data_IF_510466786292
#
_entry.id   IF_510466786292
#
_cell.length_a   1.000
_cell.length_b   1.000
_cell.length_c   1.000
_cell.angle_alpha   90.00
_cell.angle_beta   90.00
_cell.angle_gamma   90.00
#
_symmetry.space_group_name_H-M   'P 1'
#
loop_
_entity.id
_entity.type
_entity.pdbx_description
1 polymer ?
#
# COMPACT_ATOMS: atom_id res chain seq x y z
N UNK A 1 61.60 12.38 -59.43
CA UNK A 1 61.87 11.49 -58.36
C UNK A 1 60.24 11.74 -58.17
N UNK A 2 59.28 10.78 -58.12
CA UNK A 2 58.33 10.55 -58.07
C UNK A 2 58.06 9.78 -57.10
N UNK A 3 57.07 9.83 -56.21
CA UNK A 3 56.75 9.25 -55.06
C UNK A 3 55.15 9.22 -55.47
N UNK A 4 54.93 7.98 -55.30
CA UNK A 4 53.58 7.43 -55.33
C UNK A 4 52.69 7.80 -54.18
N UNK A 5 51.52 7.73 -54.19
CA UNK A 5 50.86 7.66 -53.03
C UNK A 5 49.63 6.28 -53.56
N UNK A 6 49.55 5.25 -52.34
CA UNK A 6 48.80 4.67 -52.61
C UNK A 6 47.19 4.90 -52.06
N UNK A 7 46.53 4.40 -52.63
CA UNK A 7 44.70 4.33 -51.84
C UNK A 7 44.71 3.91 -50.42
N UNK A 8 44.47 3.43 -49.73
CA UNK A 8 43.96 2.73 -48.78
C UNK A 8 42.40 2.91 -48.41
N UNK A 9 41.64 2.09 -49.41
CA UNK A 9 40.55 2.05 -48.94
C UNK A 9 39.83 1.41 -48.07
N UNK A 10 39.30 1.99 -46.91
CA UNK A 10 38.87 1.62 -45.36
C UNK A 10 37.38 0.82 -45.90
N UNK A 11 37.59 -0.42 -46.14
CA UNK A 11 36.35 -1.31 -46.21
C UNK A 11 35.47 -0.67 -45.27
N UNK A 12 34.74 -0.19 -44.64
CA UNK A 12 34.00 0.08 -43.14
C UNK A 12 32.19 -1.51 -43.76
N UNK A 13 32.79 -2.51 -42.55
CA UNK A 13 32.22 -4.10 -42.63
C UNK A 13 31.17 -2.99 -41.56
N UNK A 14 29.80 -2.79 -41.69
CA UNK A 14 28.43 -2.96 -41.27
C UNK A 14 28.48 -4.45 -40.82
N UNK A 15 28.58 -4.16 -39.74
CA UNK A 15 28.21 -5.35 -38.74
C UNK A 15 26.63 -5.29 -38.05
N UNK A 16 25.85 -5.81 -39.11
CA UNK A 16 24.22 -5.58 -38.59
C UNK A 16 24.26 -6.65 -37.41
N UNK A 17 23.65 -6.22 -36.38
CA UNK A 17 23.43 -7.82 -35.39
C UNK A 17 22.33 -7.61 -35.77
N UNK A 18 22.16 -8.85 -36.17
CA UNK A 18 21.10 -9.45 -36.45
C UNK A 18 21.00 -9.99 -34.88
N UNK A 19 19.83 -9.57 -34.32
CA UNK A 19 19.19 -10.53 -33.14
C UNK A 19 18.69 -11.53 -33.28
N UNK A 20 19.14 -12.81 -33.41
CA UNK A 20 18.72 -13.71 -33.20
C UNK A 20 17.24 -14.05 -32.56
N UNK A 21 16.22 -13.40 -32.23
CA UNK A 21 15.34 -13.62 -31.83
C UNK A 21 14.74 -15.30 -32.35
N UNK A 22 15.61 -16.53 -31.71
CA UNK A 22 15.00 -17.70 -31.85
C UNK A 22 13.68 -18.14 -31.81
N UNK A 23 13.08 -17.90 -32.95
CA UNK A 23 11.30 -17.91 -32.68
C UNK A 23 11.17 -19.97 -32.29
N UNK A 24 10.94 -20.18 -30.96
CA UNK A 24 10.69 -21.43 -31.26
C UNK A 24 9.20 -21.83 -31.90
N UNK A 25 9.22 -22.44 -32.67
CA UNK A 25 8.71 -22.43 -34.04
C UNK A 25 7.44 -23.69 -32.83
N UNK A 26 7.13 -23.57 -32.16
CA UNK A 26 6.60 -24.72 -31.36
C UNK A 26 5.69 -23.40 -29.69
N UNK A 27 6.04 -22.67 -29.99
CA UNK A 27 4.90 -21.57 -29.08
C UNK A 27 4.18 -21.19 -29.63
N UNK A 28 2.71 -21.08 -29.34
CA UNK A 28 1.66 -19.96 -29.47
C UNK A 28 2.04 -18.75 -29.44
N UNK A 29 2.05 -17.65 -29.99
CA UNK A 29 1.85 -16.19 -29.43
C UNK A 29 1.02 -15.39 -29.51
N UNK A 30 1.50 -14.42 -28.23
CA UNK A 30 0.32 -13.58 -27.77
C UNK A 30 0.73 -12.12 -27.96
N UNK A 31 -0.11 -11.28 -28.21
CA UNK A 31 0.15 -10.08 -28.16
C UNK A 31 -0.65 -9.18 -27.65
N UNK A 32 -0.23 -8.10 -27.35
CA UNK A 32 -0.36 -7.12 -26.17
C UNK A 32 -0.89 -5.95 -26.69
N UNK A 33 -1.95 -5.40 -26.30
CA UNK A 33 -3.08 -4.37 -26.78
C UNK A 33 -3.58 -3.48 -25.95
N UNK A 34 -3.16 -3.79 -24.45
CA UNK A 34 -3.36 -2.42 -23.82
C UNK A 34 -2.74 -3.09 -22.11
N UNK A 35 -1.95 -1.99 -21.29
CA UNK A 35 -2.27 -0.80 -21.59
C UNK A 35 -1.23 -0.14 -22.77
N UNK A 36 -0.66 1.02 -23.10
CA UNK A 36 -0.11 0.99 -24.30
C UNK A 36 1.41 1.18 -23.91
N UNK A 37 2.69 0.88 -24.39
CA UNK A 37 3.62 0.90 -23.83
C UNK A 37 3.91 2.28 -23.05
N UNK A 38 4.87 2.37 -22.08
CA UNK A 38 5.29 3.44 -21.19
C UNK A 38 3.82 4.34 -20.55
N UNK A 39 2.43 3.96 -20.83
CA UNK A 39 1.40 4.38 -20.53
C UNK A 39 1.60 5.00 -19.02
N UNK A 40 0.84 5.60 -18.27
CA UNK A 40 1.33 5.74 -16.78
C UNK A 40 -0.35 5.89 -16.77
N UNK A 41 -0.23 4.98 -15.68
CA UNK A 41 -2.29 4.27 -15.58
C UNK A 41 -2.06 5.38 -13.81
N UNK A 42 -3.54 5.53 -13.65
CA UNK A 42 -3.93 5.90 -12.40
C UNK A 42 -4.49 4.90 -11.56
N UNK A 43 -4.11 5.56 -10.06
CA UNK A 43 -4.74 4.32 -9.35
C UNK A 43 -5.53 5.28 -8.69
N UNK A 44 -5.84 6.31 -8.68
CA UNK A 44 -7.04 6.74 -7.83
C UNK A 44 -8.58 7.15 -8.52
N UNK A 45 -9.57 7.20 -7.87
CA UNK A 45 -10.73 8.17 -8.30
C UNK A 45 -10.67 8.88 -8.78
N UNK A 46 -11.50 9.58 -10.38
CA UNK A 46 -11.38 11.32 -10.04
C UNK A 46 -11.10 12.03 -9.16
N UNK A 47 -12.45 11.99 -8.46
CA UNK A 47 -12.47 12.96 -7.45
C UNK A 47 -10.85 12.70 -5.63
N UNK A 48 -10.50 12.09 -6.07
CA UNK A 48 -9.40 11.31 -5.08
C UNK A 48 -8.32 11.99 -5.43
N UNK A 49 -8.13 11.77 -6.94
CA UNK A 49 -6.99 12.25 -7.61
C UNK A 49 -6.67 13.71 -7.47
N UNK A 50 -8.15 14.51 -7.69
CA UNK A 50 -8.04 16.25 -7.82
C UNK A 50 -7.52 16.05 -6.31
N UNK A 51 -8.84 15.66 -5.18
CA UNK A 51 -8.29 16.18 -3.89
C UNK A 51 -6.49 15.66 -3.67
N UNK A 52 -5.78 15.05 -3.61
CA UNK A 52 -4.90 14.59 -3.23
C UNK A 52 -3.57 15.68 -3.84
N UNK A 53 -3.88 16.59 -5.37
CA UNK A 53 -3.48 17.64 -6.17
C UNK A 53 -3.49 18.85 -5.42
N UNK A 54 -4.80 19.13 -4.40
CA UNK A 54 -4.92 20.74 -4.45
C UNK A 54 -3.81 21.05 -2.89
N UNK A 55 -3.71 22.03 -3.12
CA UNK A 55 -2.64 22.79 -1.64
C UNK A 55 -3.32 22.58 -0.78
N UNK A 56 -2.85 22.45 0.43
CA UNK A 56 -3.31 22.39 1.48
C UNK A 56 -4.55 23.02 2.35
N UNK A 57 -4.50 24.23 2.13
CA UNK A 57 -5.55 25.38 2.59
C UNK A 57 -7.21 25.23 1.78
N UNK A 58 -6.35 24.55 0.31
CA UNK A 58 -7.85 24.47 -0.68
C UNK A 58 -8.36 22.84 -0.10
N UNK A 59 -7.56 21.64 0.07
CA UNK A 59 -8.14 20.32 0.52
C UNK A 59 -8.58 20.47 2.05
N UNK A 60 -8.40 21.52 2.75
CA UNK A 60 -8.97 22.11 3.89
C UNK A 60 -10.59 22.55 3.91
N UNK A 61 -10.50 23.43 3.06
CA UNK A 61 -12.18 23.96 2.42
C UNK A 61 -13.14 22.48 1.62
N UNK A 62 -12.29 21.75 1.04
CA UNK A 62 -12.71 20.38 0.65
C UNK A 62 -13.53 19.61 1.59
N UNK A 63 -12.22 19.11 2.65
CA UNK A 63 -12.62 18.34 3.93
C UNK A 63 -13.84 18.93 4.45
N UNK A 64 -14.01 20.54 5.01
CA UNK A 64 -15.23 20.73 5.65
C UNK A 64 -16.31 20.65 4.77
N UNK A 65 -16.52 20.57 3.76
CA UNK A 65 -17.18 20.42 2.79
C UNK A 65 -17.85 18.94 3.16
N UNK A 66 -18.81 18.84 3.77
CA UNK A 66 -19.69 17.41 4.22
C UNK A 66 -20.07 16.19 2.86
N UNK A 67 -20.93 17.07 1.53
CA UNK A 67 -20.68 16.45 0.59
C UNK A 67 -19.78 15.91 -0.44
N UNK A 68 -18.71 17.06 -0.41
CA UNK A 68 -17.34 16.81 -1.01
C UNK A 68 -16.32 15.69 0.05
N UNK A 69 -16.61 15.30 1.19
CA UNK A 69 -15.53 14.40 1.96
C UNK A 69 -16.96 13.16 1.80
N UNK A 70 -17.71 13.25 1.39
CA UNK A 70 -18.62 11.65 1.45
C UNK A 70 -18.33 10.96 0.90
N UNK A 71 -17.95 12.02 -0.63
CA UNK A 71 -17.62 11.21 -1.59
C UNK A 71 -16.26 10.39 -2.15
N UNK A 72 -15.39 11.33 -1.20
CA UNK A 72 -14.08 10.84 -1.00
C UNK A 72 -14.06 9.51 -0.21
N UNK A 73 -15.08 9.42 1.17
CA UNK A 73 -15.06 8.66 1.53
C UNK A 73 -15.87 7.01 0.51
N UNK A 74 -16.25 7.41 0.12
CA UNK A 74 -16.67 6.49 -1.38
C UNK A 74 -15.48 6.02 -2.19
N UNK A 75 -14.34 7.03 -2.43
CA UNK A 75 -13.79 6.21 -3.34
C UNK A 75 -12.28 6.51 -2.90
N UNK A 76 -12.26 5.89 -1.34
CA UNK A 76 -10.79 5.41 -1.00
C UNK A 76 -10.38 4.30 -1.49
N UNK A 77 -10.79 3.53 -2.50
CA UNK A 77 -10.37 2.53 -3.17
C UNK A 77 -9.25 2.25 -4.50
N UNK A 78 -8.38 1.56 -4.77
CA UNK A 78 -7.74 1.96 -6.10
C UNK A 78 -8.62 1.76 -7.34
N UNK A 79 -7.96 2.11 -8.50
CA UNK A 79 -9.60 1.85 -9.57
C UNK A 79 -8.25 0.99 -10.20
N UNK A 80 -9.35 0.06 -10.95
CA UNK A 80 -8.46 -1.26 -11.79
C UNK A 80 -8.23 -0.65 -13.14
N UNK A 81 -7.50 -1.09 -13.23
CA UNK A 81 -6.50 -0.52 -15.06
C UNK A 81 -7.23 -2.03 -15.87
N UNK A 82 -7.64 -1.87 -16.81
CA UNK A 82 -7.31 -2.93 -17.86
C UNK A 82 -5.96 -3.09 -18.82
N UNK A 83 -5.85 -4.80 -18.86
CA UNK A 83 -5.31 -5.40 -19.45
C UNK A 83 -5.68 -6.44 -20.46
N UNK A 84 -5.44 -6.05 -22.07
CA UNK A 84 -5.57 -6.64 -22.45
C UNK A 84 -5.37 -7.36 -23.82
N UNK A 85 -5.21 -8.35 -24.30
CA UNK A 85 -4.27 -8.77 -25.05
C UNK A 85 -4.62 -9.68 -26.03
N UNK A 86 -4.56 -10.23 -26.68
CA UNK A 86 -4.92 -11.35 -28.52
C UNK A 86 -3.83 -12.42 -28.84
N UNK A 87 -4.34 -13.50 -28.50
CA UNK A 87 -3.59 -14.78 -28.31
C UNK A 87 -4.05 -15.50 -29.65
N UNK A 88 -3.02 -16.41 -30.91
CA UNK A 88 -3.26 -16.79 -32.03
C UNK A 88 -4.29 -17.79 -31.75
N UNK A 89 -3.78 -18.26 -30.91
CA UNK A 89 -5.49 -19.57 -30.45
C UNK A 89 -6.08 -19.67 -29.45
N UNK A 90 -7.28 -20.40 -28.99
CA UNK A 90 -7.65 -19.91 -27.83
C UNK A 90 -6.97 -20.81 -26.61
N UNK A 91 -6.97 -20.26 -25.62
CA UNK A 91 -6.26 -20.71 -24.03
C UNK A 91 -7.09 -21.05 -23.60
N UNK A 92 -6.65 -22.13 -22.52
CA UNK A 92 -7.11 -23.13 -21.69
C UNK A 92 -6.85 -22.53 -20.08
N UNK A 93 -5.77 -22.22 -20.17
CA UNK A 93 -4.91 -21.40 -18.43
C UNK A 93 -4.56 -20.08 -19.48
N UNK A 94 -4.90 -19.15 -18.25
CA UNK A 94 -3.51 -17.85 -18.63
C UNK A 94 -3.43 -17.23 -17.07
N UNK A 95 -2.34 -16.73 -17.50
CA UNK A 95 -1.49 -15.81 -16.43
C UNK A 95 -0.99 -14.46 -16.86
N UNK A 96 -1.22 -13.37 -16.13
CA UNK A 96 -0.94 -11.97 -15.95
C UNK A 96 0.44 -12.22 -15.14
N UNK A 97 1.63 -11.86 -15.28
CA UNK A 97 3.09 -11.97 -14.36
C UNK A 97 3.16 -10.88 -14.28
N UNK A 98 3.84 -9.44 -13.42
CA UNK A 98 4.21 -7.91 -13.28
C UNK A 98 5.35 -8.68 -12.61
N UNK A 99 6.66 -7.56 -12.90
CA UNK A 99 7.74 -7.39 -12.01
C UNK A 99 8.26 -5.73 -12.64
N UNK A 100 8.94 -6.06 -11.18
CA UNK A 100 9.88 -4.50 -10.97
C UNK A 100 11.19 -4.21 -12.14
N UNK A 101 11.76 -5.26 -12.60
CA UNK A 101 12.44 -5.68 -13.73
C UNK A 101 12.32 -6.48 -14.72
N UNK A 102 12.68 -6.37 -16.02
CA UNK A 102 12.24 -6.56 -17.23
C UNK A 102 12.57 -8.19 -17.31
N UNK A 103 13.63 -8.78 -16.50
CA UNK A 103 14.03 -9.86 -16.45
C UNK A 103 12.94 -10.12 -15.47
N UNK A 104 12.04 -10.40 -14.91
CA UNK A 104 11.20 -10.61 -13.96
C UNK A 104 11.96 -11.30 -12.75
N UNK A 105 13.21 -10.90 -12.32
CA UNK A 105 13.72 -11.29 -11.09
C UNK A 105 13.37 -10.61 -9.53
N UNK A 106 12.62 -9.94 -9.90
CA UNK A 106 11.69 -9.34 -8.62
C UNK A 106 10.44 -9.63 -8.95
N UNK A 107 9.90 -10.24 -9.46
CA UNK A 107 8.70 -10.81 -9.52
C UNK A 107 7.72 -10.57 -7.90
N UNK A 108 7.09 -9.88 -7.91
CA UNK A 108 6.36 -9.95 -6.52
C UNK A 108 5.00 -10.50 -6.66
N UNK A 109 5.08 -11.19 -6.44
CA UNK A 109 3.56 -12.40 -6.21
C UNK A 109 2.33 -11.66 -5.79
N UNK A 110 2.14 -10.48 -5.20
CA UNK A 110 1.35 -9.69 -5.40
C UNK A 110 0.52 -9.62 -6.55
N UNK A 111 1.90 -9.89 -8.13
CA UNK A 111 0.87 -9.44 -9.27
C UNK A 111 0.64 -10.42 -9.89
N UNK A 112 0.70 -11.84 -9.63
CA UNK A 112 0.13 -12.89 -10.77
C UNK A 112 -0.76 -13.27 -10.40
N UNK A 113 -2.16 -12.42 -11.67
CA UNK A 113 -3.34 -12.94 -11.49
C UNK A 113 -3.87 -13.99 -12.49
N UNK A 114 -4.70 -15.22 -11.67
CA UNK A 114 -5.17 -16.02 -12.76
C UNK A 114 -6.17 -16.20 -13.44
N UNK A 115 -6.26 -15.98 -14.92
CA UNK A 115 -7.71 -15.36 -15.56
C UNK A 115 -8.35 -16.27 -16.02
N UNK A 116 -9.67 -16.21 -16.57
CA UNK A 116 -10.42 -16.30 -17.26
C UNK A 116 -9.84 -16.26 -18.80
N UNK A 117 -9.03 -17.57 -18.81
CA UNK A 117 -8.53 -17.55 -20.40
C UNK A 117 -9.02 -17.14 -21.67
N UNK A 118 -10.75 -17.21 -21.59
CA UNK A 118 -11.81 -16.52 -22.65
C UNK A 118 -12.00 -15.45 -22.80
N UNK A 119 -11.59 -14.46 -21.81
CA UNK A 119 -11.60 -13.18 -22.09
C UNK A 119 -10.56 -11.99 -22.47
N UNK A 120 -9.54 -13.26 -22.40
CA UNK A 120 -8.24 -12.25 -23.23
C UNK A 120 -8.25 -10.42 -22.76
N UNK A 121 -8.80 -10.14 -21.57
CA UNK A 121 -8.53 -9.66 -20.35
C UNK A 121 -8.55 -9.54 -19.17
N UNK A 122 -8.09 -8.83 -18.08
CA UNK A 122 -8.07 -8.50 -16.73
C UNK A 122 -8.35 -7.21 -16.53
N UNK A 123 -8.71 -6.81 -15.10
CA UNK A 123 -8.96 -5.67 -14.60
C UNK A 123 -7.84 -5.89 -13.34
N UNK A 124 -6.84 -4.86 -12.91
CA UNK A 124 -5.84 -5.19 -11.98
C UNK A 124 -5.48 -3.31 -11.48
N UNK A 125 -5.06 -3.51 -10.09
CA UNK A 125 -5.55 -2.86 -9.30
C UNK A 125 -4.46 -3.50 -8.31
N UNK A 126 -3.89 -2.29 -7.19
CA UNK A 126 -3.35 -2.08 -6.08
C UNK A 126 -1.85 -1.90 -6.20
N UNK A 127 -1.04 -1.40 -7.76
CA UNK A 127 -0.10 -1.51 -7.68
C UNK A 127 1.25 -0.30 -6.84
N UNK A 128 1.86 -0.57 -7.20
CA UNK A 128 2.81 -0.08 -6.32
C UNK A 128 3.09 1.55 -6.60
N UNK A 129 3.04 2.65 -5.97
CA UNK A 129 2.69 4.15 -6.90
C UNK A 129 4.25 4.41 -7.00
N UNK A 130 4.88 5.48 -8.14
CA UNK A 130 5.59 5.65 -8.59
C UNK A 130 6.91 4.34 -9.27
N UNK A 131 6.33 3.62 -9.61
CA UNK A 131 7.10 2.41 -10.08
C UNK A 131 6.58 2.49 -11.89
N UNK A 132 7.73 1.86 -12.56
CA UNK A 132 7.93 1.39 -13.76
C UNK A 132 7.67 -0.30 -13.13
N UNK A 133 7.03 -0.96 -14.36
CA UNK A 133 6.64 -1.88 -13.90
C UNK A 133 6.55 -2.90 -15.29
N UNK A 134 6.79 -4.27 -15.64
CA UNK A 134 7.33 -4.96 -16.72
C UNK A 134 5.81 -6.06 -16.72
N UNK A 135 5.37 -6.46 -17.59
CA UNK A 135 4.25 -7.48 -17.39
C UNK A 135 4.39 -7.99 -18.43
N UNK A 136 3.54 -9.44 -18.10
CA UNK A 136 3.73 -10.46 -19.74
C UNK A 136 2.65 -11.42 -19.35
N UNK A 137 1.83 -12.21 -20.53
CA UNK A 137 0.92 -12.91 -20.67
C UNK A 137 1.37 -14.44 -20.78
N UNK A 138 1.59 -15.34 -20.06
CA UNK A 138 1.46 -16.81 -20.29
C UNK A 138 0.25 -17.49 -20.10
N UNK A 139 -0.05 -18.68 -21.15
CA UNK A 139 -0.74 -19.60 -21.03
C UNK A 139 -0.36 -21.14 -21.79
N UNK A 140 -1.50 -21.89 -21.51
CA UNK A 140 -1.75 -23.04 -22.47
C UNK A 140 -2.73 -23.07 -22.88
N UNK A 141 -2.81 -23.89 -24.26
CA UNK A 141 -4.40 -24.08 -24.74
C UNK A 141 -4.42 -25.43 -24.78
N UNK A 142 -5.22 -26.23 -25.14
CA UNK A 142 -6.04 -27.20 -24.17
C UNK A 142 -5.37 -28.19 -25.05
N UNK A 143 -4.10 -28.45 -25.83
CA UNK A 143 -3.08 -29.60 -26.16
C UNK A 143 -1.81 -29.29 -25.30
N UNK A 144 -2.07 -28.37 -24.18
CA UNK A 144 -1.06 -28.39 -23.36
C UNK A 144 0.49 -27.12 -24.22
N UNK A 145 -0.10 -26.74 -25.29
CA UNK A 145 0.88 -26.04 -26.11
C UNK A 145 0.73 -24.46 -25.51
N UNK A 146 2.65 -24.05 -25.09
CA UNK A 146 2.79 -22.99 -23.91
C UNK A 146 2.53 -21.76 -25.20
N UNK A 147 2.14 -20.45 -24.68
CA UNK A 147 1.98 -19.02 -25.26
C UNK A 147 2.65 -18.19 -24.15
N UNK A 148 3.63 -17.70 -24.70
CA UNK A 148 3.88 -16.01 -24.43
C UNK A 148 4.05 -15.22 -25.19
N UNK A 149 3.29 -13.81 -24.26
CA UNK A 149 3.96 -12.48 -25.08
C UNK A 149 5.02 -11.77 -24.74
N UNK A 150 5.09 -10.62 -25.85
CA UNK A 150 6.64 -9.86 -25.33
C UNK A 150 6.38 -9.51 -24.10
N UNK A 151 7.42 -8.57 -23.31
CA UNK A 151 7.30 -7.91 -22.13
C UNK A 151 6.76 -6.43 -22.53
N UNK A 152 5.88 -6.31 -21.64
CA UNK A 152 4.88 -5.17 -21.86
C UNK A 152 5.67 -4.06 -20.57
N UNK A 153 5.64 -2.44 -20.44
CA UNK A 153 5.69 -1.93 -19.99
C UNK A 153 5.13 -0.71 -19.70
N UNK A 154 4.59 -0.28 -18.44
CA UNK A 154 4.13 0.77 -18.26
C UNK A 154 4.54 1.64 -16.43
N UNK A 155 4.56 2.70 -16.43
CA UNK A 155 4.53 3.37 -15.00
C UNK A 155 3.12 3.14 -14.59
N UNK A 156 3.44 3.71 -13.18
CA UNK A 156 2.41 4.13 -12.32
C UNK A 156 2.58 5.09 -11.70
N UNK A 157 1.38 5.69 -11.42
CA UNK A 157 1.31 7.45 -10.99
C UNK A 157 1.83 7.55 -9.84
N UNK A 158 2.74 8.60 -9.29
CA UNK A 158 3.80 8.87 -8.24
C UNK A 158 2.61 9.52 -7.32
N UNK A 159 1.72 9.14 -6.88
CA UNK A 159 0.34 10.05 -6.06
C UNK A 159 0.27 9.04 -4.97
N UNK A 160 0.25 9.96 -3.96
CA UNK A 160 0.31 9.22 -2.45
C UNK A 160 -0.96 9.37 -1.76
N UNK A 161 -1.39 9.00 -0.55
CA UNK A 161 -1.33 7.66 -0.44
C UNK A 161 -1.66 6.50 -1.57
N UNK A 162 -0.36 5.62 -1.04
CA UNK A 162 -1.43 3.90 -2.41
C UNK A 162 -2.49 3.89 -1.72
N UNK A 163 -3.68 3.28 -2.33
CA UNK A 163 -4.90 3.10 -1.59
C UNK A 163 -5.07 1.71 -2.56
N UNK A 164 -5.81 1.03 -1.20
CA UNK A 164 -5.79 -0.93 -1.80
C UNK A 164 -7.21 -1.16 -2.06
N UNK A 165 -7.63 -1.66 -2.60
CA UNK A 165 -9.14 -2.19 -2.95
C UNK A 165 -8.94 -3.76 -2.33
N UNK A 166 -9.50 -4.13 -1.24
CA UNK A 166 -9.87 -4.85 -0.16
C UNK A 166 -11.37 -5.29 0.10
N UNK A 167 -11.64 -6.71 -0.77
CA UNK A 167 -12.90 -6.92 -0.63
C UNK A 167 -13.37 -6.87 0.98
N UNK A 168 -14.23 -6.17 1.39
CA UNK A 168 -14.79 -6.45 2.55
C UNK A 168 -14.36 -5.85 3.72
N UNK A 169 -13.05 -4.68 3.57
CA UNK A 169 -12.40 -3.57 4.51
C UNK A 169 -12.26 -2.45 3.88
N UNK A 170 -12.84 -1.76 4.51
CA UNK A 170 -12.77 -0.01 4.36
C UNK A 170 -11.10 0.62 4.70
N UNK A 171 -10.65 1.90 3.79
CA UNK A 171 -9.60 2.28 4.66
C UNK A 171 -7.95 1.81 4.94
N UNK A 172 -8.26 1.05 3.57
CA UNK A 172 -7.29 0.65 3.48
C UNK A 172 -6.16 0.92 2.56
N UNK A 173 -4.85 1.24 3.11
CA UNK A 173 -3.47 1.13 2.25
C UNK A 173 -2.36 1.08 2.60
N UNK A 174 -1.34 1.45 2.29
CA UNK A 174 0.04 1.57 2.29
C UNK A 174 0.59 2.71 2.98
N UNK A 175 1.48 2.42 4.14
CA UNK A 175 2.03 3.71 4.63
C UNK A 175 3.19 4.05 3.79
N UNK A 176 3.53 3.01 3.07
CA UNK A 176 5.21 3.43 2.88
C UNK A 176 4.97 4.07 1.36
N UNK A 177 5.82 4.53 0.64
CA UNK A 177 5.62 5.49 -0.52
C UNK A 177 5.92 6.84 -0.62
N UNK A 178 6.27 7.49 0.93
CA UNK A 178 6.83 9.11 1.22
C UNK A 178 7.83 9.51 1.00
N UNK A 179 8.41 10.46 0.92
CA UNK A 179 9.57 10.76 0.91
C UNK A 179 9.99 11.53 2.29
N UNK A 180 11.15 11.10 2.66
CA UNK A 180 11.67 12.05 3.61
C UNK A 180 12.21 13.00 3.60
N UNK A 181 12.81 13.97 4.71
CA UNK A 181 13.29 15.26 4.45
C UNK A 181 14.90 15.01 3.87
N UNK A 182 15.39 13.74 4.16
CA UNK A 182 16.66 13.65 3.38
C UNK A 182 16.76 12.96 2.32
N UNK A 183 15.48 13.25 1.36
CA UNK A 183 15.48 12.91 0.35
C UNK A 183 15.59 11.25 -0.35
N UNK A 184 15.38 10.11 0.82
CA UNK A 184 15.12 8.59 0.58
C UNK A 184 13.57 9.02 1.24
N UNK A 185 12.79 7.31 0.89
CA UNK A 185 11.91 7.12 0.38
C UNK A 185 11.27 5.80 1.10
N UNK A 186 10.24 6.54 2.04
CA UNK A 186 9.48 4.94 2.96
C UNK A 186 9.21 3.69 1.75
N UNK A 187 9.68 2.51 2.01
CA UNK A 187 9.72 1.37 1.31
C UNK A 187 7.89 1.40 1.37
N UNK A 188 7.55 0.91 -0.07
CA UNK A 188 5.95 0.21 0.06
C UNK A 188 6.46 -1.35 0.05
N UNK A 189 4.58 -1.61 0.26
CA UNK A 189 4.45 -3.13 0.24
C UNK A 189 5.08 -3.96 1.57
N UNK A 190 5.04 -2.61 2.63
CA UNK A 190 5.79 -3.57 3.72
C UNK A 190 5.07 -3.59 5.37
N UNK A 191 4.43 -1.95 5.20
CA UNK A 191 3.27 -1.83 6.40
C UNK A 191 2.12 -1.27 5.89
N UNK A 192 0.79 -1.60 6.05
CA UNK A 192 -0.20 -1.58 5.80
C UNK A 192 -0.90 -0.80 6.86
N UNK A 193 -1.92 0.23 6.81
CA UNK A 193 -2.97 0.29 7.53
C UNK A 193 -4.48 0.19 6.71
N UNK A 194 -5.34 -0.67 8.18
CA UNK A 194 -6.67 -0.68 7.12
C UNK A 194 -8.34 -0.17 8.35
N UNK A 195 -9.36 -0.52 8.48
CA UNK A 195 -10.00 -0.76 9.00
C UNK A 195 -10.10 -2.29 9.91
N UNK A 196 -11.02 -2.21 10.74
CA UNK A 196 -10.86 -3.41 11.52
C UNK A 196 -11.17 -4.88 10.51
N UNK A 197 -10.70 -6.23 10.46
CA UNK A 197 -11.37 -7.36 9.88
C UNK A 197 -12.35 -7.75 9.95
N UNK A 198 -12.91 -7.58 11.21
CA UNK A 198 -14.60 -8.48 12.08
C UNK A 198 -15.25 -7.01 12.56
N UNK A 199 -16.08 -7.69 13.28
CA UNK A 199 -17.48 -6.85 13.41
C UNK A 199 -16.78 -6.49 15.22
N UNK A 200 -16.68 -5.73 15.95
CA UNK A 200 -16.58 -5.23 17.26
C UNK A 200 -17.26 -6.37 18.44
N UNK A 201 -16.75 -6.33 19.25
CA UNK A 201 -17.37 -7.35 20.96
C UNK A 201 -19.03 -6.63 21.03
N UNK A 202 -19.09 -6.71 21.79
CA UNK A 202 -20.51 -6.66 22.56
C UNK A 202 -20.59 -5.98 23.35
N UNK A 203 -19.63 -5.78 24.49
CA UNK A 203 -19.23 -4.73 25.53
C UNK A 203 -18.63 -3.89 24.94
N UNK A 204 -18.67 -3.30 23.85
CA UNK A 204 -18.12 -2.11 23.57
C UNK A 204 -19.31 -0.98 23.69
N UNK A 205 -19.19 0.56 24.57
CA UNK A 205 -20.10 1.00 24.82
C UNK A 205 -19.68 2.19 23.56
N UNK A 206 -20.63 1.65 22.40
CA UNK A 206 -20.70 2.85 21.47
C UNK A 206 -22.42 3.30 22.18
N UNK A 207 -22.56 4.71 21.79
CA UNK A 207 -23.77 5.23 22.02
C UNK A 207 -25.30 4.37 21.44
N UNK A 208 -25.81 3.67 22.97
CA UNK A 208 -26.76 2.48 22.31
C UNK A 208 -27.79 2.89 21.25
N UNK A 209 -28.19 4.22 21.19
CA UNK A 209 -28.66 4.87 20.16
C UNK A 209 -28.43 4.83 18.82
N UNK A 210 -27.17 4.56 18.52
CA UNK A 210 -26.85 3.97 17.05
C UNK A 210 -26.74 2.66 16.44
N UNK A 211 -26.81 1.61 17.57
CA UNK A 211 -26.90 0.42 17.28
C UNK A 211 -28.43 0.03 16.79
N UNK A 212 -27.98 -0.49 15.59
CA UNK A 212 -29.35 -1.19 15.07
C UNK A 212 -29.52 -3.31 15.63
N UNK A 213 -30.59 -3.03 16.43
CA UNK A 213 -29.97 -4.71 16.79
C UNK A 213 -29.98 -5.86 15.90
N UNK A 214 -29.92 -5.52 14.56
CA UNK A 214 -29.26 -6.58 13.70
C UNK A 214 -27.97 -7.13 14.42
N UNK A 215 -27.18 -6.10 14.28
CA UNK A 215 -25.73 -6.12 14.03
C UNK A 215 -25.22 -6.94 15.84
N UNK A 216 -25.65 -6.86 16.41
CA UNK A 216 -25.13 -7.78 17.82
C UNK A 216 -25.49 -9.17 17.20
N UNK A 217 -26.16 -9.98 16.51
CA UNK A 217 -25.94 -10.91 16.32
C UNK A 217 -24.77 -11.43 15.35
N UNK A 218 -23.63 -10.55 15.12
CA UNK A 218 -22.76 -10.65 14.05
C UNK A 218 -21.66 -10.51 14.39
N UNK A 219 -21.61 -10.01 15.71
CA UNK A 219 -20.03 -9.43 16.62
C UNK A 219 -19.35 -10.78 16.55
N UNK A 220 -18.13 -9.98 16.47
CA UNK A 220 -16.67 -10.90 16.04
C UNK A 220 -16.70 -11.48 14.72
N UNK A 221 -18.11 -11.55 14.07
CA UNK A 221 -18.07 -12.08 12.27
C UNK A 221 -16.94 -11.33 11.78
N UNK A 222 -16.32 -12.04 10.78
CA UNK A 222 -15.15 -11.78 9.96
C UNK A 222 -15.90 -11.15 8.62
N UNK A 223 -15.46 -9.57 8.65
CA UNK A 223 -16.02 -9.05 7.15
C UNK A 223 -15.19 -8.58 6.00
N UNK A 224 -13.57 -8.99 6.75
CA UNK A 224 -13.18 -8.90 5.20
C UNK A 224 -13.37 -10.66 3.85
N UNK A 225 -13.42 -10.53 2.63
CA UNK A 225 -14.21 -11.34 2.23
C UNK A 225 -12.42 -12.42 1.84
N UNK A 226 -13.03 -13.56 1.31
CA UNK A 226 -12.10 -15.02 1.02
C UNK A 226 -10.93 -14.04 0.09
N UNK A 227 -11.43 -13.20 -1.04
CA UNK A 227 -10.31 -12.86 -2.01
C UNK A 227 -9.91 -11.61 -1.30
N UNK A 228 -10.00 -10.77 -0.04
CA UNK A 228 -9.19 -9.97 0.49
C UNK A 228 -7.94 -10.81 1.83
N UNK A 229 -8.44 -11.77 2.24
CA UNK A 229 -7.89 -12.52 2.85
C UNK A 229 -6.51 -13.16 1.79
N UNK A 230 -6.81 -13.81 0.74
CA UNK A 230 -6.03 -14.26 -0.30
C UNK A 230 -5.09 -13.09 -0.77
N UNK A 231 -5.40 -11.77 -1.10
CA UNK A 231 -4.67 -11.04 -1.80
C UNK A 231 -3.63 -11.18 0.09
N UNK A 232 -4.21 -10.53 1.03
CA UNK A 232 -3.25 -9.88 2.28
C UNK A 232 -2.49 -11.48 2.18
N UNK A 233 -2.73 -12.45 2.68
CA UNK A 233 -1.91 -13.35 3.23
C UNK A 233 -1.32 -14.18 2.15
N UNK A 234 -1.76 -14.23 1.32
CA UNK A 234 -0.76 -15.09 -0.10
C UNK A 234 -0.26 -14.50 -0.95
N UNK A 235 -0.75 -13.16 -1.69
CA UNK A 235 0.06 -12.13 -2.09
C UNK A 235 0.93 -11.27 -1.84
N UNK A 236 0.30 -10.51 -0.38
CA UNK A 236 1.04 -9.60 0.19
C UNK A 236 2.10 -10.17 0.66
N UNK A 237 1.84 -11.51 1.57
CA UNK A 237 2.48 -12.55 2.62
C UNK A 237 2.31 -11.59 3.73
N UNK A 238 1.24 -10.89 4.18
CA UNK A 238 1.23 -10.42 5.78
C UNK A 238 1.45 -11.54 7.07
N UNK A 239 2.07 -11.13 7.74
CA UNK A 239 3.03 -12.07 8.86
C UNK A 239 2.10 -11.80 9.82
N UNK A 240 2.28 -9.83 10.22
CA UNK A 240 1.42 -9.67 11.54
C UNK A 240 0.24 -9.10 11.65
N UNK A 241 -0.58 -8.96 12.09
CA UNK A 241 -1.95 -8.12 11.96
C UNK A 241 -1.46 -7.61 13.45
N UNK A 242 -1.51 -6.13 13.98
CA UNK A 242 -1.64 -5.65 14.92
C UNK A 242 -2.87 -4.82 15.37
N UNK A 243 -3.73 -5.57 16.17
CA UNK A 243 -4.85 -4.84 16.61
C UNK A 243 -4.62 -3.94 17.16
N UNK A 244 -5.08 -2.62 16.91
CA UNK A 244 -5.18 -1.47 18.24
C UNK A 244 -6.43 -0.86 18.72
N UNK A 245 -7.56 -2.11 18.52
CA UNK A 245 -8.63 -2.03 19.94
C UNK A 245 -8.31 -2.03 21.12
N UNK A 246 -9.57 -1.71 21.57
CA UNK A 246 -9.79 -2.17 23.38
C UNK A 246 -9.78 -3.42 23.54
N UNK A 247 -9.45 -4.06 24.62
CA UNK A 247 -10.05 -5.23 25.52
C UNK A 247 -11.28 -5.63 25.32
N UNK A 248 -12.30 -4.45 25.49
CA UNK A 248 -13.73 -4.85 25.09
C UNK A 248 -14.11 -5.24 23.85
N UNK A 249 -13.31 -4.15 22.92
CA UNK A 249 -13.83 -4.78 21.65
C UNK A 249 -13.64 -5.64 20.94
N UNK A 250 -12.46 -6.14 21.31
CA UNK A 250 -12.09 -7.95 20.94
C UNK A 250 -12.07 -8.98 21.67
N UNK A 251 -12.80 -8.71 22.86
CA UNK A 251 -13.25 -10.36 23.84
C UNK A 251 -13.53 -11.08 23.15
N UNK A 252 -14.38 -11.20 22.28
CA UNK A 252 -14.22 -12.65 21.39
C UNK A 252 -13.42 -12.89 20.59
N UNK A 253 -12.21 -12.26 20.58
CA UNK A 253 -11.45 -12.41 19.72
C UNK A 253 -10.31 -13.28 20.25
N UNK A 254 -9.98 -14.90 19.09
CA UNK A 254 -8.94 -15.45 19.73
C UNK A 254 -7.73 -15.57 18.56
N UNK A 255 -8.17 -15.28 17.74
CA UNK A 255 -6.96 -15.35 16.03
C UNK A 255 -7.38 -14.41 15.57
N UNK A 256 -6.39 -14.28 14.46
CA UNK A 256 -6.65 -13.50 13.68
C UNK A 256 -7.44 -13.26 12.42
N UNK A 257 -8.02 -12.79 12.16
CA UNK A 257 -9.58 -13.14 10.73
C UNK A 257 -8.73 -13.26 9.66
N UNK A 258 -7.58 -12.98 9.27
CA UNK A 258 -7.13 -13.26 8.60
C UNK A 258 -6.70 -14.81 8.69
N UNK A 259 -6.80 -15.61 9.38
CA UNK A 259 -6.64 -17.13 9.65
C UNK A 259 -5.35 -17.33 10.40
N UNK A 260 -4.79 -18.93 10.59
CA UNK A 260 -3.82 -18.90 11.44
C UNK A 260 -2.14 -18.77 10.71
N UNK A 261 -2.01 -18.73 10.03
CA UNK A 261 -1.00 -18.26 9.27
C UNK A 261 0.10 -16.64 9.32
N UNK A 262 -1.08 -16.01 10.17
CA UNK A 262 -1.25 -14.71 10.82
C UNK A 262 -1.23 -14.33 12.01
N UNK A 263 0.05 -13.75 12.54
CA UNK A 263 0.47 -13.36 13.97
C UNK A 263 -0.20 -12.60 14.12
N UNK A 264 -1.44 -13.01 15.01
CA UNK A 264 -2.64 -11.89 15.25
C UNK A 264 -1.96 -11.34 17.05
N UNK A 265 -1.36 -9.88 17.02
CA UNK A 265 -1.22 -9.00 18.16
C UNK A 265 -2.05 -7.60 18.43
N UNK A 266 -2.44 -8.29 20.02
CA UNK A 266 -3.72 -6.88 20.00
C UNK A 266 -2.66 -6.28 21.21
N UNK A 267 -2.83 -5.02 21.06
CA UNK A 267 -2.72 -3.88 21.94
C UNK A 267 -3.66 -3.04 21.94
N UNK A 268 -3.80 -2.59 23.40
CA UNK A 268 -4.89 -1.55 23.56
C UNK A 268 -4.92 -0.17 23.21
N UNK A 269 -4.17 0.20 22.38
CA UNK A 269 -3.78 1.79 21.99
C UNK A 269 -4.76 2.96 22.02
N UNK A 270 -4.04 4.19 22.01
CA UNK A 270 -4.50 5.10 21.97
C UNK A 270 -4.67 6.43 20.98
N UNK A 271 -4.92 7.28 21.15
CA UNK A 271 -5.04 8.14 19.98
C UNK A 271 -4.88 9.62 20.45
N UNK A 272 -4.74 10.59 19.56
CA UNK A 272 -4.09 11.41 19.63
C UNK A 272 -3.69 12.14 20.88
N UNK A 273 -4.54 13.23 21.69
CA UNK A 273 -4.09 13.77 22.78
C UNK A 273 -3.45 12.46 24.11
N UNK A 274 -4.38 11.68 24.05
CA UNK A 274 -4.47 10.65 25.18
C UNK A 274 -3.42 9.36 24.95
N UNK A 275 -2.45 9.49 23.62
CA UNK A 275 -1.25 8.98 23.71
C UNK A 275 -0.37 9.71 24.59
N UNK A 276 -0.23 10.35 25.01
CA UNK A 276 0.57 11.48 26.42
C UNK A 276 0.17 10.37 27.72
N UNK A 277 -1.00 10.18 27.71
CA UNK A 277 -1.17 9.38 29.16
C UNK A 277 -0.51 8.14 29.34
N UNK A 278 -0.32 7.76 30.41
CA UNK A 278 0.28 6.74 31.24
C UNK A 278 0.01 5.53 30.49
N UNK A 279 -1.15 4.90 30.17
CA UNK A 279 -1.37 4.32 28.86
C UNK A 279 -1.46 4.04 27.90
N UNK A 280 -1.61 5.46 27.31
CA UNK A 280 -0.75 5.66 26.13
C UNK A 280 0.47 5.63 25.90
N UNK A 281 1.69 5.88 26.47
CA UNK A 281 2.91 5.96 26.55
C UNK A 281 3.43 4.54 26.66
N UNK A 282 2.21 3.20 27.44
CA UNK A 282 2.79 2.18 27.52
C UNK A 282 2.78 1.29 26.37
N UNK A 283 1.29 1.76 25.73
CA UNK A 283 0.90 1.16 24.35
C UNK A 283 1.65 1.92 23.17
N UNK A 284 2.58 2.93 23.24
CA UNK A 284 2.96 3.13 22.32
C UNK A 284 4.46 2.61 22.21
N UNK A 285 5.04 2.45 23.58
CA UNK A 285 5.89 1.38 23.58
C UNK A 285 6.05 -0.21 23.04
N UNK A 286 5.03 -0.52 23.22
CA UNK A 286 4.92 -1.97 23.18
C UNK A 286 4.42 -1.77 21.44
N UNK A 287 4.21 -1.35 20.72
CA UNK A 287 3.23 -1.16 18.99
C UNK A 287 4.97 -0.63 18.97
N UNK A 288 5.72 0.16 18.56
CA UNK A 288 6.70 -0.02 18.32
C UNK A 288 8.00 -0.58 18.13
N UNK A 289 7.88 -0.94 19.34
CA UNK A 289 8.90 -2.66 19.64
C UNK A 289 8.77 -3.68 18.18
N UNK A 290 7.16 -3.92 17.99
CA UNK A 290 6.94 -4.61 16.99
C UNK A 290 7.29 -4.13 15.10
N UNK A 291 7.97 -3.00 15.03
CA UNK A 291 7.93 -2.37 14.22
C UNK A 291 9.49 -2.15 13.91
N UNK A 292 9.92 -2.52 15.16
CA UNK A 292 11.64 -2.28 14.98
C UNK A 292 12.09 -4.09 14.69
N UNK A 293 11.20 -5.16 14.73
CA UNK A 293 11.57 -6.46 14.59
C UNK A 293 11.26 -6.69 13.01
N UNK A 294 12.24 -6.85 12.18
CA UNK A 294 11.62 -7.26 10.82
C UNK A 294 11.55 -8.82 10.38
N UNK A 295 11.14 -9.57 11.63
CA UNK A 295 10.82 -10.87 11.26
C UNK A 295 9.01 -10.71 11.18
N UNK A 296 8.55 -9.59 11.99
CA UNK A 296 7.53 -9.40 11.93
C UNK A 296 6.78 -8.75 10.51
N UNK A 297 7.46 -8.16 9.61
CA UNK A 297 7.13 -7.95 7.91
C UNK A 297 6.65 -9.12 6.71
N UNK A 298 6.36 -8.40 6.01
CA UNK A 298 4.73 -7.42 6.20
C UNK A 298 4.27 -7.34 7.46
N UNK A 299 3.54 -6.36 7.74
CA UNK A 299 2.68 -5.98 8.90
C UNK A 299 1.29 -5.17 8.71
N UNK A 300 0.29 -5.54 9.06
CA UNK A 300 -0.75 -4.40 9.03
C UNK A 300 -1.31 -4.30 10.10
N UNK A 301 -1.95 -3.29 10.40
CA UNK A 301 -2.55 -2.65 11.42
C UNK A 301 -3.66 -1.66 11.61
N UNK A 302 -4.86 -2.09 12.35
CA UNK A 302 -6.09 -1.18 12.16
C UNK A 302 -6.62 -1.23 13.86
N UNK A 303 -7.75 -0.28 13.73
CA UNK A 303 -8.45 0.11 14.62
C UNK A 303 -10.04 -0.56 14.32
N UNK A 304 -11.07 0.01 14.74
CA UNK A 304 -12.31 -0.55 14.04
C UNK A 304 -12.68 0.30 12.74
N UNK A 305 -12.22 2.18 12.56
CA UNK A 305 -12.07 2.55 11.86
C UNK A 305 -10.67 2.50 11.03
N UNK A 306 -10.18 2.23 11.27
CA UNK A 306 -8.57 2.48 10.80
C UNK A 306 -8.33 3.92 10.73
N UNK A 307 -8.69 5.06 11.39
CA UNK A 307 -9.20 6.24 11.49
C UNK A 307 -7.97 6.77 12.66
N UNK A 308 -8.87 6.73 14.21
CA UNK A 308 -7.76 7.61 14.98
C UNK A 308 -6.72 6.69 15.59
N UNK A 309 -6.88 5.80 16.08
CA UNK A 309 -5.67 5.18 16.83
C UNK A 309 -4.35 4.19 15.59
N UNK A 310 -5.42 3.98 14.50
CA UNK A 310 -4.51 3.65 13.56
C UNK A 310 -3.56 5.02 12.80
N UNK A 311 -4.48 6.11 12.99
CA UNK A 311 -4.19 7.28 12.39
C UNK A 311 -3.04 8.16 13.11
N UNK A 312 -3.16 7.92 14.40
CA UNK A 312 -1.89 8.22 15.06
C UNK A 312 -0.84 7.08 15.57
N UNK A 313 -0.76 6.32 15.46
CA UNK A 313 0.26 5.67 14.63
C UNK A 313 0.75 5.38 13.63
N UNK A 314 0.46 6.06 12.77
CA UNK A 314 1.30 6.18 11.15
C UNK A 314 1.47 7.56 11.23
N UNK A 315 0.88 8.32 11.95
CA UNK A 315 1.68 9.81 11.89
C UNK A 315 3.11 9.90 12.64
N UNK A 316 2.89 9.10 13.73
CA UNK A 316 4.28 8.86 14.21
C UNK A 316 5.50 7.96 13.61
N UNK A 317 5.04 6.78 12.97
CA UNK A 317 5.76 5.78 12.34
C UNK A 317 6.09 7.21 10.89
N UNK A 318 5.60 7.73 9.93
CA UNK A 318 5.66 8.27 9.07
C UNK A 318 6.71 9.93 9.37
N UNK A 319 6.27 10.52 10.58
CA UNK A 319 7.38 11.56 11.29
C UNK A 319 8.70 11.47 11.39
N UNK A 320 8.37 10.05 12.17
CA UNK A 320 9.64 9.77 13.01
C UNK A 320 10.93 9.68 11.78
N UNK A 321 10.62 9.52 10.52
CA UNK A 321 11.72 9.08 9.65
C UNK A 321 11.55 10.73 8.51
N UNK A 322 11.00 11.39 9.10
CA UNK A 322 10.68 13.03 8.38
C UNK A 322 9.93 12.94 7.40
N UNK A 323 9.14 12.52 7.11
CA UNK A 323 7.81 12.73 6.09
C UNK A 323 7.43 14.14 6.27
N UNK A 324 7.24 14.91 5.11
CA UNK A 324 6.50 16.43 5.69
C UNK A 324 5.03 16.15 6.25
N UNK A 325 4.35 18.00 7.00
CA UNK A 325 3.82 17.75 7.48
C UNK A 325 2.07 17.65 6.31
N UNK A 326 2.46 18.15 5.37
CA UNK A 326 1.52 18.20 4.00
C UNK A 326 1.14 16.59 3.87
N UNK A 327 2.51 15.99 3.66
CA UNK A 327 2.04 14.68 3.47
C UNK A 327 1.57 13.99 4.47
N UNK A 328 1.72 14.07 5.57
CA UNK A 328 1.02 13.26 7.13
C UNK A 328 0.09 13.69 6.93
N UNK A 329 -0.36 14.92 6.67
CA UNK A 329 -2.17 15.31 7.01
C UNK A 329 -2.59 15.28 6.12
N UNK A 330 -2.18 14.76 4.08
CA UNK A 330 -2.71 13.94 3.49
C UNK A 330 -3.31 12.54 3.35
N UNK A 331 -2.45 11.49 4.31
CA UNK A 331 -2.59 10.53 4.83
C UNK A 331 -3.81 10.56 5.51
N UNK A 332 -3.97 11.49 6.28
CA UNK A 332 -5.25 11.49 7.54
C UNK A 332 -6.33 11.70 7.37
N UNK A 333 -6.31 12.84 6.07
CA UNK A 333 -7.56 13.52 5.42
C UNK A 333 -8.30 12.32 3.95
N UNK A 334 -7.55 11.21 3.79
CA UNK A 334 -8.20 10.16 2.84
C UNK A 334 -9.02 9.19 3.93
N UNK A 335 -8.69 9.24 4.95
CA UNK A 335 -9.69 8.58 5.70
C UNK A 335 -10.93 9.45 6.17
N UNK A 336 -11.54 10.67 5.41
CA UNK A 336 -12.74 11.32 5.15
C UNK A 336 -13.65 10.70 5.33
N UNK A 337 -14.06 10.45 6.91
CA UNK A 337 -15.72 9.81 7.10
C UNK A 337 -16.64 11.42 7.46
N UNK A 338 -17.57 10.84 7.70
CA UNK A 338 -18.81 12.43 7.96
C UNK A 338 -18.54 13.23 9.35
N UNK A 339 -17.95 11.96 10.37
CA UNK A 339 -17.80 12.83 11.82
C UNK A 339 -16.04 12.81 11.98
N UNK A 340 -15.32 12.87 10.82
CA UNK A 340 -14.13 13.58 11.47
C UNK A 340 -13.67 15.66 10.77
N UNK A 341 -13.48 16.29 11.64
CA UNK A 341 -12.64 17.28 11.39
C UNK A 341 -11.33 17.56 11.63
N UNK A 342 -10.42 18.34 10.78
CA UNK A 342 -9.66 19.35 11.42
C UNK A 342 -8.85 19.02 12.87
N UNK A 343 -10.22 19.64 13.46
CA UNK A 343 -9.96 19.76 15.00
C UNK A 343 -9.60 18.55 15.57
N UNK A 344 -9.37 17.57 15.01
CA UNK A 344 -8.69 16.05 15.29
C UNK A 344 -7.58 15.98 14.93
N UNK A 345 -7.08 16.04 14.23
CA UNK A 345 -5.76 15.89 13.56
C UNK A 345 -5.14 17.31 14.27
N UNK A 346 -5.74 18.46 14.43
CA UNK A 346 -4.42 19.32 15.15
C UNK A 346 -4.09 19.10 16.35
N UNK A 347 -4.96 17.73 17.16
CA UNK A 347 -4.66 17.73 18.54
C UNK A 347 -3.49 16.78 18.75
N UNK A 348 -2.77 15.81 17.21
CA UNK A 348 -1.61 15.32 17.37
C UNK A 348 -0.40 15.72 17.41
N UNK A 349 -0.02 16.94 16.83
CA UNK A 349 1.04 17.95 16.44
C UNK A 349 1.54 18.23 17.99
N UNK A 350 0.80 19.00 19.10
CA UNK A 350 0.62 19.86 20.10
C UNK A 350 1.79 18.80 21.25
N UNK A 351 1.08 17.77 21.41
CA UNK A 351 1.51 16.70 22.03
C UNK A 351 2.99 16.58 22.08
N UNK A 352 3.72 16.69 20.62
CA UNK A 352 5.35 16.50 20.64
C UNK A 352 5.54 17.72 20.68
N UNK A 353 5.23 18.98 20.68
CA UNK A 353 5.63 20.36 21.19
C UNK A 353 6.08 20.00 22.40
N UNK A 354 6.05 19.79 23.35
CA UNK A 354 6.48 19.62 24.88
C UNK A 354 7.83 18.31 24.94
N UNK A 355 8.33 18.01 23.44
CA UNK A 355 9.21 16.64 23.56
C UNK A 355 10.53 16.93 22.91
N UNK A 356 10.41 18.29 22.68
CA UNK A 356 12.04 19.08 22.27
C UNK A 356 12.11 20.43 22.38
N UNK A 357 12.83 20.68 21.49
CA UNK A 357 13.35 21.99 21.34
C UNK A 357 11.99 22.86 20.80
N UNK A 358 11.72 23.98 20.45
CA UNK A 358 10.61 24.84 19.77
C UNK A 358 11.13 25.12 18.21
N UNK A 359 12.15 24.70 17.98
CA UNK A 359 13.03 24.55 16.12
C UNK A 359 13.09 23.44 15.77
N UNK A 360 12.83 22.15 16.88
CA UNK A 360 13.26 20.91 16.55
C UNK A 360 12.48 20.61 15.61
N UNK A 361 12.23 19.38 14.43
CA UNK A 361 11.89 19.17 13.44
C UNK A 361 10.90 18.15 14.08
N UNK A 362 9.89 18.11 13.93
CA UNK A 362 8.66 16.62 14.07
C UNK A 362 9.01 15.47 14.37
N UNK A 363 10.26 14.97 13.30
CA UNK A 363 10.75 13.82 13.84
C UNK A 363 11.67 13.47 14.54
N UNK A 364 12.52 14.65 15.10
CA UNK A 364 13.53 14.79 16.05
C UNK A 364 12.42 14.58 17.51
N UNK A 365 10.86 15.82 17.58
CA UNK A 365 10.25 15.50 18.69
C UNK A 365 10.06 13.99 19.26
N UNK A 366 9.20 13.50 17.99
CA UNK A 366 9.06 12.18 17.90
C UNK A 366 10.25 11.47 18.58
N UNK A 367 11.41 11.34 17.70
CA UNK A 367 11.89 10.22 18.39
C UNK A 367 12.44 10.33 19.89
N UNK A 368 12.65 11.97 20.48
CA UNK A 368 12.39 12.28 21.99
C UNK A 368 11.56 11.46 22.70
N UNK A 369 10.58 12.23 22.23
CA UNK A 369 8.97 11.22 22.62
C UNK A 369 9.17 9.79 23.05
N UNK A 370 9.40 8.77 21.62
CA UNK A 370 9.94 7.55 21.67
C UNK A 370 11.20 6.81 22.79
N UNK A 371 11.86 7.80 23.36
CA UNK A 371 13.44 7.35 23.78
C UNK A 371 12.73 7.97 25.33
N UNK A 372 11.68 8.54 25.89
CA UNK A 372 11.00 8.93 26.81
C UNK A 372 10.29 8.19 27.23
N UNK A 373 9.71 7.17 26.69
CA UNK A 373 8.58 6.42 26.92
C UNK A 373 9.10 4.62 26.99
N UNK A 374 10.71 4.46 26.60
CA UNK A 374 11.40 3.76 27.00
C UNK A 374 11.89 2.46 25.68
N UNK A 375 11.22 3.17 24.62
CA UNK A 375 12.06 2.67 22.75
C UNK A 375 13.37 2.81 22.96
N UNK A 376 14.19 2.33 22.57
CA UNK A 376 15.45 2.33 22.73
C UNK A 376 16.08 2.96 21.17
N UNK A 377 17.40 3.43 21.27
CA UNK A 377 17.37 4.13 20.13
C UNK A 377 17.65 2.85 18.87
N UNK A 378 18.30 1.65 19.65
CA UNK A 378 18.96 0.85 18.78
C UNK A 378 17.02 0.26 17.97
N UNK A 379 16.20 0.54 18.48
CA UNK A 379 14.49 -0.15 17.91
C UNK A 379 14.60 0.95 16.98
N UNK A 380 14.57 2.50 17.25
CA UNK A 380 14.79 3.35 16.15
C UNK A 380 15.70 2.68 15.12
N UNK A 381 16.59 2.85 15.26
CA UNK A 381 17.42 2.64 13.63
C UNK A 381 16.90 1.55 13.15
N UNK A 382 16.60 0.42 13.67
CA UNK A 382 15.80 -0.85 12.91
C UNK A 382 14.91 -0.96 12.13
N UNK A 383 14.02 0.17 12.65
CA UNK A 383 12.82 0.87 12.30
C UNK A 383 13.17 1.16 10.84
N UNK A 384 14.16 2.55 11.00
CA UNK A 384 14.79 2.74 10.19
C UNK A 384 15.41 2.48 9.00
N UNK A 385 15.95 1.36 9.51
CA UNK A 385 16.88 0.61 8.50
C UNK A 385 16.19 -0.74 7.67
N UNK A 386 14.71 -0.88 8.33
CA UNK A 386 13.50 -1.70 7.30
C UNK A 386 12.67 -0.86 6.72
N UNK A 387 12.40 0.13 6.99
CA UNK A 387 11.81 1.03 5.87
C UNK A 387 12.36 2.07 5.40
N UNK A 388 13.22 1.99 4.92
CA UNK A 388 13.88 3.62 4.13
C UNK A 388 14.66 2.72 3.13
N UNK A 389 13.96 3.02 1.60
CA UNK A 389 15.09 3.03 0.86
C UNK A 389 15.75 3.74 0.03
#
# INVERSE_FOLDING_TARGET
>A
MTKTYKNLSLLILSFALLSLVGCCSKCGSITLLAPAPNAVLTQHPAEMHEFLLLPDAARKDYFNDKEKRAVLYERHQSVPNEFRWEASEPLAEARLEFALDEAFTTSAQEFVVSLDAKEQKAMVCNFLAGKTIYWRVKGTNEAGKPFASPVGVFKTEDLLPRQITLPGVDNVRDVGGWKTADGRRMRQGIIFRSAGFNLDSPDWQWDEKKRIDPMKSRIGETIVKPEGIDYLVNKVGIKTELDLRWDGEVAVMKESPLGPKVNWIHISSYDYGRLFSPEGKTAIREDFKLFADKANYPIVFHCIAGADRTGTLAYILCGLVGVDADDLRKDWEVTARNYFSYAKYDKIAPGFDQCGEPNDPLSVKIQKFLLSVGVTQADIDAYKAIILE
#
